data_IF_375578428400
#
_entry.id   IF_375578428400
#
_cell.length_a   1.000
_cell.length_b   1.000
_cell.length_c   1.000
_cell.angle_alpha   90.00
_cell.angle_beta   90.00
_cell.angle_gamma   90.00
#
_symmetry.space_group_name_H-M   'P 1'
#
loop_
_entity.id
_entity.type
_entity.pdbx_description
1 polymer ?
#
# COMPACT_ATOMS: atom_id res chain seq x y z
N UNK A 1 -105.47 -10.29 -3.19
CA UNK A 1 -103.94 -10.07 -3.20
C UNK A 1 -103.15 -9.18 -2.05
N UNK A 2 -102.61 -9.66 -1.51
CA UNK A 2 -101.71 -8.71 -0.49
C UNK A 2 -101.60 -7.34 -0.68
N UNK A 3 -101.99 -7.05 1.14
CA UNK A 3 -101.22 -6.94 1.87
C UNK A 3 -100.35 -5.22 1.92
N UNK A 4 -100.44 -4.31 3.24
CA UNK A 4 -99.64 -3.10 3.83
C UNK A 4 -99.60 -2.31 3.86
N UNK A 5 -100.27 -1.55 4.27
CA UNK A 5 -100.00 -0.20 5.05
C UNK A 5 -98.39 0.81 5.19
N UNK A 6 -98.93 1.74 4.72
CA UNK A 6 -97.80 2.93 4.97
C UNK A 6 -96.80 3.22 5.78
N UNK A 7 -95.86 3.95 5.95
CA UNK A 7 -95.65 4.80 6.90
C UNK A 7 -94.27 6.08 6.37
N UNK A 8 -95.02 7.14 6.83
CA UNK A 8 -94.67 8.37 6.08
C UNK A 8 -92.66 8.64 6.77
N UNK A 9 -91.95 8.64 5.65
CA UNK A 9 -90.55 9.57 5.47
C UNK A 9 -90.20 10.71 6.01
N UNK A 10 -89.45 10.97 7.35
CA UNK A 10 -88.68 12.26 7.69
C UNK A 10 -87.16 12.43 6.53
N UNK A 11 -87.25 13.33 7.07
CA UNK A 11 -85.77 13.82 6.01
C UNK A 11 -84.61 13.85 6.99
N UNK A 12 -83.37 13.52 6.48
CA UNK A 12 -81.91 12.64 7.24
C UNK A 12 -81.19 14.13 7.37
N UNK A 13 -80.96 14.21 8.85
CA UNK A 13 -80.21 14.74 9.71
C UNK A 13 -78.92 14.70 9.52
N UNK A 14 -77.93 16.00 9.02
CA UNK A 14 -76.72 15.57 9.02
C UNK A 14 -75.99 15.62 10.16
N UNK A 15 -74.58 14.91 10.11
CA UNK A 15 -73.55 14.79 10.94
C UNK A 15 -72.72 13.58 10.68
N UNK A 16 -71.65 14.03 10.27
CA UNK A 16 -70.68 13.83 11.25
C UNK A 16 -69.27 14.92 11.50
N UNK A 17 -69.41 14.87 12.79
CA UNK A 17 -67.58 15.12 13.13
C UNK A 17 -67.04 14.15 12.95
N UNK A 18 -65.63 14.13 12.45
CA UNK A 18 -64.59 13.08 12.10
C UNK A 18 -63.23 13.94 12.67
N UNK A 19 -62.51 13.47 13.46
CA UNK A 19 -61.62 14.13 14.20
C UNK A 19 -60.68 13.79 13.15
N UNK A 20 -59.52 15.47 12.89
CA UNK A 20 -58.64 15.75 12.87
C UNK A 20 -57.51 14.80 12.62
N UNK A 21 -57.36 13.76 11.59
CA UNK A 21 -56.11 12.70 11.82
C UNK A 21 -54.83 13.61 11.34
N UNK A 22 -54.01 13.65 11.89
CA UNK A 22 -52.56 14.17 12.00
C UNK A 22 -51.88 13.46 10.75
N UNK A 23 -51.25 13.48 9.32
CA UNK A 23 -50.47 12.92 8.90
C UNK A 23 -49.59 12.13 9.69
N UNK A 24 -49.63 10.70 9.61
CA UNK A 24 -48.68 9.97 9.43
C UNK A 24 -47.47 10.54 9.17
N UNK A 25 -46.59 10.95 9.67
CA UNK A 25 -44.82 11.24 9.73
C UNK A 25 -44.42 9.93 8.78
N UNK A 26 -44.21 9.44 7.72
CA UNK A 26 -43.14 8.60 6.85
C UNK A 26 -41.61 8.86 7.80
N UNK A 27 -41.54 7.32 8.17
CA UNK A 27 -40.18 7.49 9.16
C UNK A 27 -39.17 8.01 7.97
N UNK A 28 -38.06 8.84 8.48
CA UNK A 28 -37.07 9.11 7.13
C UNK A 28 -36.45 8.16 6.84
N UNK A 29 -36.23 7.65 5.84
CA UNK A 29 -35.58 6.38 5.18
C UNK A 29 -34.00 6.96 5.79
N UNK A 30 -33.34 6.38 7.06
CA UNK A 30 -31.85 6.40 7.42
C UNK A 30 -31.23 5.98 6.61
N UNK A 31 -30.49 6.61 5.64
CA UNK A 31 -29.29 6.43 4.80
C UNK A 31 -28.07 6.29 5.83
N UNK A 32 -27.49 4.98 6.70
CA UNK A 32 -27.08 4.45 7.05
C UNK A 32 -25.52 4.80 6.91
N UNK A 33 -24.81 3.99 7.56
CA UNK A 33 -23.53 4.38 7.59
C UNK A 33 -22.42 3.07 5.92
N UNK A 34 -23.75 2.22 5.78
CA UNK A 34 -23.38 1.77 4.37
C UNK A 34 -22.94 2.19 3.27
N UNK A 35 -23.19 3.79 2.83
CA UNK A 35 -22.71 4.46 1.45
C UNK A 35 -21.14 4.91 1.88
N UNK A 36 -21.00 5.11 3.43
CA UNK A 36 -19.61 5.76 3.15
C UNK A 36 -18.73 4.52 3.66
N UNK A 37 -18.84 2.96 4.52
CA UNK A 37 -18.39 2.39 4.08
C UNK A 37 -17.64 1.76 2.61
N UNK A 38 -19.14 2.04 1.48
CA UNK A 38 -18.73 1.51 0.35
C UNK A 38 -18.11 2.21 -1.13
N UNK A 39 -17.70 3.34 -0.02
CA UNK A 39 -16.77 4.75 -0.60
C UNK A 39 -15.24 4.74 -0.45
N UNK A 40 -15.10 4.01 0.89
CA UNK A 40 -13.96 3.73 1.63
C UNK A 40 -13.07 2.65 0.70
N UNK A 41 -13.95 1.30 0.93
CA UNK A 41 -13.78 0.38 0.44
C UNK A 41 -12.93 0.59 -1.48
N UNK A 42 -13.96 1.50 -1.99
CA UNK A 42 -13.68 1.41 -3.28
C UNK A 42 -12.74 2.70 -3.43
N UNK A 43 -12.33 3.20 -2.81
CA UNK A 43 -10.75 4.50 -3.02
C UNK A 43 -9.77 3.52 -2.66
N UNK A 44 -9.83 2.35 -1.45
CA UNK A 44 -8.63 1.96 -1.35
C UNK A 44 -8.23 0.54 -2.44
N UNK A 45 -9.07 0.25 -3.18
CA UNK A 45 -9.17 -0.80 -4.28
C UNK A 45 -9.12 0.31 -4.73
N UNK A 46 -9.33 1.50 -5.56
CA UNK A 46 -8.93 2.25 -6.52
C UNK A 46 -7.36 2.44 -6.69
N UNK A 47 -6.99 3.43 -5.29
CA UNK A 47 -5.55 3.34 -5.07
C UNK A 47 -4.38 2.26 -5.11
N UNK A 48 -4.67 1.02 -4.92
CA UNK A 48 -4.04 -0.68 -5.06
C UNK A 48 -4.00 -0.69 -6.85
N UNK A 49 -5.35 -0.41 -7.46
CA UNK A 49 -5.14 -0.58 -8.96
C UNK A 49 -4.08 0.40 -9.63
N UNK A 50 -4.48 1.79 -9.08
CA UNK A 50 -3.64 2.90 -9.73
C UNK A 50 -2.05 2.50 -9.68
N UNK A 51 -1.69 2.44 -8.43
CA UNK A 51 -0.61 1.80 -8.21
C UNK A 51 0.44 0.68 -8.74
N UNK A 52 -0.58 -0.64 -8.76
CA UNK A 52 0.10 -1.42 -9.56
C UNK A 52 0.06 -1.25 -10.95
N UNK A 53 -0.80 -0.28 -11.73
CA UNK A 53 -0.72 0.19 -12.86
C UNK A 53 0.71 1.03 -13.64
N UNK A 54 1.22 1.94 -12.47
CA UNK A 54 2.53 2.72 -12.73
C UNK A 54 3.46 2.09 -12.43
N UNK A 55 3.66 1.02 -11.48
CA UNK A 55 4.75 0.03 -11.86
C UNK A 55 4.69 -0.47 -12.74
N UNK A 56 3.64 -0.82 -13.60
CA UNK A 56 3.95 -1.58 -14.54
C UNK A 56 4.40 -0.25 -16.01
N UNK A 57 4.34 1.01 -15.61
CA UNK A 57 4.60 1.73 -16.64
C UNK A 57 6.24 2.26 -16.21
N UNK A 58 6.65 1.98 -15.04
CA UNK A 58 8.23 2.35 -14.75
C UNK A 58 8.88 0.92 -15.07
N UNK A 59 8.47 -0.16 -16.01
CA UNK A 59 9.64 -1.06 -16.51
C UNK A 59 9.60 -0.29 -18.03
N UNK A 60 8.91 0.29 -18.18
CA UNK A 60 9.12 1.46 -19.78
C UNK A 60 9.91 2.53 -19.64
N UNK A 61 9.48 3.85 -18.81
CA UNK A 61 9.93 4.41 -18.15
C UNK A 61 10.57 5.07 -17.08
N UNK A 62 11.96 5.26 -17.30
CA UNK A 62 13.17 5.92 -15.82
C UNK A 62 12.36 6.61 -14.80
N UNK A 63 13.24 6.31 -13.69
CA UNK A 63 12.48 7.55 -12.47
C UNK A 63 12.08 8.75 -13.11
N UNK A 64 13.22 9.64 -13.27
CA UNK A 64 13.26 10.97 -13.72
C UNK A 64 11.38 10.92 -14.68
N UNK A 65 11.04 10.29 -15.24
CA UNK A 65 9.73 10.41 -15.78
C UNK A 65 8.13 9.57 -14.53
N UNK A 66 8.36 8.75 -14.18
CA UNK A 66 7.75 8.42 -13.23
C UNK A 66 7.62 9.11 -11.91
N UNK A 67 8.40 9.76 -11.30
CA UNK A 67 8.50 10.31 -10.04
C UNK A 67 7.74 11.05 -9.87
N UNK A 68 6.86 12.39 -10.32
CA UNK A 68 5.55 12.50 -10.35
C UNK A 68 4.24 12.19 -10.24
N UNK A 69 4.41 11.02 -11.21
CA UNK A 69 3.48 10.15 -11.32
C UNK A 69 3.11 9.66 -9.97
N UNK A 70 4.64 8.68 -9.04
CA UNK A 70 4.67 8.18 -7.91
C UNK A 70 4.18 9.18 -6.74
N UNK A 71 4.86 10.05 -6.88
CA UNK A 71 4.43 11.69 -5.92
C UNK A 71 2.53 11.95 -5.76
N UNK A 72 2.44 12.30 -7.03
CA UNK A 72 1.23 12.09 -6.87
C UNK A 72 0.23 11.27 -6.40
N UNK A 73 0.44 9.88 -6.52
CA UNK A 73 -0.42 8.79 -6.23
C UNK A 73 -0.48 8.77 -4.30
N UNK A 74 0.70 8.80 -4.05
CA UNK A 74 1.35 8.81 -2.61
C UNK A 74 0.72 10.04 -1.85
N UNK A 75 0.76 11.32 -2.30
CA UNK A 75 -0.15 12.17 -1.97
C UNK A 75 -1.70 12.05 -1.93
N UNK A 76 -2.25 11.32 -2.64
CA UNK A 76 -3.89 10.44 -3.12
C UNK A 76 -3.77 10.09 -1.92
N UNK A 77 -3.26 9.09 -1.91
CA UNK A 77 -3.52 8.09 -0.97
C UNK A 77 -3.58 8.57 0.89
N UNK A 78 -1.94 9.59 1.02
CA UNK A 78 -1.86 9.64 2.40
C UNK A 78 -3.22 11.13 2.53
N UNK A 79 -3.68 12.18 1.60
CA UNK A 79 -5.00 12.54 1.91
C UNK A 79 -6.17 11.42 1.73
N UNK A 80 -6.68 10.12 1.61
CA UNK A 80 -7.11 9.28 1.92
C UNK A 80 -7.36 9.13 3.05
N UNK A 81 -5.97 8.47 4.15
CA UNK A 81 -5.64 8.10 5.05
C UNK A 81 -6.28 9.39 6.37
N UNK A 82 -6.16 10.80 6.08
CA UNK A 82 -6.37 11.72 7.14
C UNK A 82 -7.85 11.73 7.03
N UNK A 83 -8.30 12.06 5.87
CA UNK A 83 -9.79 12.07 6.06
C UNK A 83 -10.62 11.41 6.44
N UNK A 84 -10.34 9.77 5.99
CA UNK A 84 -10.98 8.41 6.54
C UNK A 84 -11.15 7.92 7.97
N UNK A 85 -11.92 7.20 8.37
CA UNK A 85 -12.06 6.25 9.26
C UNK A 85 -12.11 4.78 9.07
N UNK A 86 -11.11 3.79 9.10
CA UNK A 86 -11.41 2.42 8.09
C UNK A 86 -11.40 1.56 10.02
N UNK A 87 -11.47 0.24 9.43
CA UNK A 87 -11.09 -0.41 10.10
C UNK A 87 -9.53 -0.94 10.49
N UNK A 88 -9.00 -2.07 11.31
CA UNK A 88 -7.86 -1.80 11.38
C UNK A 88 -7.23 -2.79 10.97
N UNK A 89 -7.87 -3.90 9.92
CA UNK A 89 -7.53 -4.51 9.25
C UNK A 89 -7.16 -3.36 7.11
N UNK A 90 -8.22 -2.58 7.24
CA UNK A 90 -8.05 -1.84 6.05
C UNK A 90 -7.20 -0.39 6.46
N UNK A 91 -6.97 -0.13 7.60
CA UNK A 91 -5.75 0.68 7.91
C UNK A 91 -4.39 0.58 7.62
N UNK A 92 -4.11 -1.09 7.67
CA UNK A 92 -3.11 -1.72 7.58
C UNK A 92 -2.95 -1.76 6.21
N UNK A 93 -3.87 -2.32 5.60
CA UNK A 93 -3.75 -2.71 3.86
C UNK A 93 -3.30 -0.83 3.46
N UNK A 94 -3.86 0.29 3.77
CA UNK A 94 -3.66 1.26 3.42
C UNK A 94 -2.49 1.55 3.77
N UNK A 95 -1.84 1.70 4.82
CA UNK A 95 -0.16 2.15 5.40
C UNK A 95 0.31 1.31 4.54
N UNK A 96 0.46 0.08 4.26
CA UNK A 96 1.31 -0.41 3.76
C UNK A 96 1.42 -0.32 2.00
N UNK A 97 0.48 0.36 1.63
CA UNK A 97 0.09 0.56 0.38
C UNK A 97 1.05 2.33 0.39
N UNK A 98 0.68 3.13 0.92
CA UNK A 98 1.35 4.29 1.48
C UNK A 98 3.04 3.84 1.69
N UNK A 99 3.13 2.95 2.41
CA UNK A 99 4.95 2.62 2.30
C UNK A 99 5.44 2.14 1.24
N UNK A 100 4.51 1.69 0.38
CA UNK A 100 5.08 1.10 -0.87
C UNK A 100 5.32 2.28 -1.28
N UNK A 101 4.24 3.11 -1.72
CA UNK A 101 4.31 4.63 -2.83
C UNK A 101 5.44 5.22 -2.26
N UNK A 102 5.41 5.53 -1.51
CA UNK A 102 6.52 6.33 -0.69
C UNK A 102 7.94 5.79 -1.12
N UNK A 103 8.54 4.74 -1.07
CA UNK A 103 9.26 4.01 -1.56
C UNK A 103 9.92 4.24 -3.26
N UNK A 104 8.88 3.47 -3.91
CA UNK A 104 8.48 4.29 -5.29
C UNK A 104 8.76 5.82 -5.89
N UNK A 105 7.95 6.54 -5.13
CA UNK A 105 8.23 7.78 -5.12
C UNK A 105 10.52 8.56 -4.94
N UNK A 106 10.64 7.66 -3.73
CA UNK A 106 11.64 8.22 -3.30
C UNK A 106 12.56 7.34 -4.65
N UNK A 107 12.39 5.94 -4.86
CA UNK A 107 13.51 5.52 -5.82
C UNK A 107 13.25 6.22 -7.11
N UNK A 108 12.50 6.44 -7.88
CA UNK A 108 12.00 7.25 -8.92
C UNK A 108 12.77 9.12 -8.52
N UNK A 109 12.58 9.91 -7.85
CA UNK A 109 13.45 10.72 -7.06
C UNK A 109 15.00 10.37 -7.34
N UNK A 110 15.33 9.57 -6.56
CA UNK A 110 16.44 8.81 -6.64
C UNK A 110 17.53 8.88 -8.18
N UNK A 111 16.89 7.87 -9.02
CA UNK A 111 16.95 7.51 -10.42
C UNK A 111 16.85 8.62 -10.92
N UNK A 112 16.05 9.73 -11.13
CA UNK A 112 15.87 11.09 -11.20
C UNK A 112 16.88 12.39 -11.37
N UNK A 113 17.85 12.05 -10.43
CA UNK A 113 18.76 12.45 -9.70
C UNK A 113 18.34 13.99 -8.32
N UNK A 114 17.15 13.58 -7.98
CA UNK A 114 16.45 14.27 -7.09
C UNK A 114 17.05 13.69 -5.60
N UNK A 115 18.39 13.57 -5.61
CA UNK A 115 18.83 12.45 -4.41
C UNK A 115 18.64 13.25 -2.79
N UNK A 116 18.23 14.67 -2.82
CA UNK A 116 17.38 15.41 -1.66
C UNK A 116 16.77 14.89 -0.74
N UNK A 117 15.47 14.75 -1.93
CA UNK A 117 14.36 14.10 -2.03
C UNK A 117 14.32 13.02 -1.14
N UNK A 118 14.86 11.84 -1.70
CA UNK A 118 14.66 10.46 -1.83
C UNK A 118 14.74 9.95 -0.14
N UNK A 119 15.54 10.48 0.49
CA UNK A 119 15.89 10.41 2.14
C UNK A 119 14.52 10.68 2.85
N UNK A 120 14.17 11.36 2.47
CA UNK A 120 12.74 11.52 3.50
C UNK A 120 11.85 10.41 2.84
N UNK A 121 11.03 10.30 1.90
CA UNK A 121 10.25 9.29 1.34
C UNK A 121 10.80 7.77 1.97
N UNK A 122 12.02 7.54 1.63
CA UNK A 122 12.18 6.42 2.80
C UNK A 122 12.10 6.05 3.86
N UNK A 123 12.40 7.08 4.94
CA UNK A 123 12.14 7.23 6.15
C UNK A 123 10.57 7.40 6.44
N UNK A 124 10.16 8.07 5.50
CA UNK A 124 8.52 7.96 5.83
C UNK A 124 8.03 6.35 5.63
N UNK A 125 7.95 5.35 4.42
CA UNK A 125 8.39 4.75 3.74
C UNK A 125 8.15 3.28 5.09
N UNK A 126 9.31 3.51 5.49
CA UNK A 126 10.04 2.84 7.06
C UNK A 126 8.91 3.15 7.80
N UNK A 127 8.63 4.28 8.64
CA UNK A 127 7.67 4.42 9.70
C UNK A 127 6.34 4.50 9.49
N UNK A 128 6.10 4.23 8.44
CA UNK A 128 4.69 3.79 7.87
C UNK A 128 4.28 2.31 7.76
N UNK A 129 5.08 1.71 7.31
CA UNK A 129 5.42 0.24 7.20
C UNK A 129 5.45 -0.46 8.53
N UNK A 130 6.57 -0.16 9.54
CA UNK A 130 6.29 -0.41 10.93
C UNK A 130 5.20 -0.43 11.44
N UNK A 131 4.08 1.04 11.27
CA UNK A 131 2.68 1.33 11.66
C UNK A 131 1.80 0.57 11.12
N UNK A 132 2.14 -0.38 9.81
CA UNK A 132 1.51 -1.34 9.40
C UNK A 132 1.80 -2.75 9.54
N UNK A 133 2.45 -3.00 9.87
CA UNK A 133 2.96 -4.21 10.82
C UNK A 133 3.67 -5.04 9.10
N UNK A 134 4.20 -4.01 8.04
CA UNK A 134 4.63 -4.32 7.08
C UNK A 134 6.41 -4.43 6.78
N UNK A 135 7.15 -5.64 8.08
CA UNK A 135 7.92 -5.32 8.16
C UNK A 135 9.20 -5.97 6.59
N UNK A 136 8.67 -6.43 5.78
CA UNK A 136 9.88 -6.80 4.50
C UNK A 136 9.44 -5.12 3.48
N UNK A 137 8.75 -4.15 3.59
CA UNK A 137 8.74 -2.71 3.27
C UNK A 137 9.96 -2.19 4.24
N UNK A 138 9.54 -2.43 5.47
CA UNK A 138 10.36 -1.59 6.50
C UNK A 138 11.84 -1.90 5.87
N UNK A 139 12.05 -3.03 6.29
CA UNK A 139 13.60 -3.66 5.31
C UNK A 139 14.24 -2.68 4.53
N UNK A 140 12.83 -2.77 2.89
CA UNK A 140 13.85 -2.84 2.21
C UNK A 140 13.88 -1.37 1.98
N UNK A 141 13.19 -0.23 2.52
CA UNK A 141 13.45 1.06 3.19
C UNK A 141 14.15 1.42 3.74
N UNK A 142 15.15 0.67 4.81
CA UNK A 142 16.50 0.37 4.66
C UNK A 142 17.81 0.45 3.97
N UNK A 143 17.52 -1.05 3.15
CA UNK A 143 18.05 -0.62 1.81
C UNK A 143 18.47 -0.30 0.74
N UNK A 144 17.13 0.49 0.53
CA UNK A 144 17.38 1.95 -0.27
C UNK A 144 18.04 3.30 0.83
N UNK A 145 17.89 3.30 2.15
CA UNK A 145 18.64 4.11 2.56
C UNK A 145 20.46 4.03 2.62
N UNK A 146 20.61 2.88 2.49
CA UNK A 146 21.89 2.30 2.82
C UNK A 146 22.74 2.14 1.47
N UNK A 147 21.52 2.18 0.39
CA UNK A 147 22.16 2.02 -0.83
C UNK A 147 23.04 4.00 -1.30
N UNK A 148 21.64 4.61 -1.17
CA UNK A 148 22.14 5.83 -1.43
C UNK A 148 22.99 6.57 -0.50
N UNK A 149 23.53 6.02 1.10
CA UNK A 149 24.51 6.36 1.13
C UNK A 149 26.04 6.09 1.80
N UNK A 150 26.04 4.85 0.87
CA UNK A 150 27.65 4.59 0.31
C UNK A 150 28.51 5.60 -0.16
N UNK A 151 27.95 6.00 -1.12
CA UNK A 151 28.94 7.40 -2.07
C UNK A 151 29.61 7.94 -0.70
N UNK A 152 28.87 8.37 0.17
CA UNK A 152 28.93 9.38 1.25
C UNK A 152 29.43 9.08 2.40
N UNK A 153 29.25 7.98 3.31
CA UNK A 153 29.34 7.39 3.99
C UNK A 153 28.69 5.84 4.13
N UNK A 154 30.17 5.04 3.65
CA UNK A 154 30.51 3.66 3.52
C UNK A 154 30.12 3.02 4.80
N UNK A 155 30.82 3.24 5.75
CA UNK A 155 30.45 2.64 7.41
C UNK A 155 28.54 2.49 7.47
N UNK A 156 28.31 3.89 7.33
CA UNK A 156 26.93 4.13 8.02
C UNK A 156 26.10 3.00 6.94
N UNK A 157 26.50 2.99 5.53
CA UNK A 157 25.72 2.51 4.22
C UNK A 157 25.93 0.75 5.05
N UNK A 158 26.79 0.26 5.31
CA UNK A 158 27.09 -1.23 5.99
C UNK A 158 26.61 -1.23 7.14
N UNK A 159 26.37 -0.47 8.21
CA UNK A 159 25.62 -0.54 8.94
C UNK A 159 24.34 -0.46 9.13
N UNK A 160 23.55 0.05 8.44
CA UNK A 160 22.07 0.38 7.73
C UNK A 160 21.80 -1.34 6.83
N UNK A 161 22.49 -1.57 6.09
CA UNK A 161 22.19 -2.54 5.35
C UNK A 161 22.12 -4.00 5.85
N UNK A 162 23.42 -4.02 6.94
CA UNK A 162 23.32 -5.00 8.26
C UNK A 162 21.54 -4.90 8.69
N UNK A 163 21.24 -4.03 9.46
CA UNK A 163 20.22 -4.01 10.09
C UNK A 163 18.80 -4.24 9.15
N UNK A 164 18.77 -4.20 7.47
CA UNK A 164 18.39 -4.63 6.90
C UNK A 164 17.17 -6.23 6.68
N UNK A 165 19.12 -6.84 6.89
CA UNK A 165 19.34 -7.93 7.00
C UNK A 165 18.91 -8.83 8.28
N UNK A 166 18.66 -8.60 9.84
CA UNK A 166 19.07 -8.86 10.57
C UNK A 166 17.69 -9.72 11.55
N UNK A 167 16.55 -9.33 10.39
CA UNK A 167 14.96 -10.04 10.42
C UNK A 167 14.72 -10.68 9.46
N UNK A 168 15.46 -11.18 8.45
CA UNK A 168 15.00 -12.07 7.56
C UNK A 168 14.77 -13.45 8.33
N UNK A 169 13.80 -14.25 7.49
CA UNK A 169 13.18 -15.48 8.06
C UNK A 169 13.32 -16.31 6.56
N UNK A 170 12.51 -17.59 7.11
CA UNK A 170 12.44 -18.57 6.00
C UNK A 170 11.13 -18.20 5.48
N UNK A 171 10.18 -17.62 5.72
CA UNK A 171 9.08 -16.52 5.98
C UNK A 171 9.25 -15.58 4.70
N UNK A 172 10.54 -15.13 4.63
CA UNK A 172 11.05 -13.45 3.92
C UNK A 172 10.86 -14.45 2.84
N UNK A 173 9.90 -13.18 1.36
CA UNK A 173 9.69 -13.96 0.47
C UNK A 173 11.25 -14.01 -0.48
N UNK A 174 11.18 -15.07 -1.07
CA UNK A 174 12.60 -15.54 -1.98
C UNK A 174 12.71 -14.06 -2.37
N UNK A 175 12.28 -13.31 -3.09
CA UNK A 175 12.64 -12.13 -4.18
C UNK A 175 13.38 -10.75 -2.66
N UNK A 176 12.18 -11.04 -2.03
CA UNK A 176 12.97 -10.10 -1.11
C UNK A 176 13.90 -10.50 -0.50
N UNK A 177 14.01 -11.56 0.27
CA UNK A 177 15.69 -12.04 0.74
C UNK A 177 17.08 -11.90 -0.52
N UNK A 178 16.53 -12.20 -1.33
CA UNK A 178 17.76 -11.84 -2.85
C UNK A 178 17.76 -10.36 -2.62
N UNK A 179 17.12 -9.20 -2.44
CA UNK A 179 17.29 -7.75 -2.39
C UNK A 179 17.91 -6.99 -1.42
N UNK A 180 17.57 -7.56 -0.27
CA UNK A 180 18.12 -7.37 0.92
C UNK A 180 19.12 -7.92 0.79
N UNK A 181 20.14 -9.06 0.66
CA UNK A 181 21.21 -9.57 0.85
C UNK A 181 21.79 -8.88 -0.20
N UNK A 182 21.46 -8.53 -1.99
CA UNK A 182 22.33 -7.76 -2.49
C UNK A 182 22.47 -6.65 -2.32
N UNK A 183 21.88 -5.78 -1.51
CA UNK A 183 22.39 -4.55 -1.12
C UNK A 183 22.90 -4.53 -0.15
N UNK A 184 23.02 -5.26 0.65
CA UNK A 184 24.22 -5.48 2.17
C UNK A 184 25.48 -5.98 1.09
N UNK A 185 25.02 -6.75 -0.21
CA UNK A 185 26.49 -7.26 -0.52
C UNK A 185 27.29 -6.04 -1.27
N UNK A 186 27.08 -4.99 -1.38
CA UNK A 186 27.12 -3.76 -2.36
C UNK A 186 27.67 -3.17 -1.44
N UNK A 187 26.94 -3.08 -0.12
CA UNK A 187 27.59 -1.71 0.90
C UNK A 187 28.57 -2.52 1.57
N UNK A 188 28.77 -3.81 1.76
CA UNK A 188 30.27 -4.29 2.36
C UNK A 188 31.55 -4.15 1.24
N UNK A 189 30.86 -4.54 -0.28
CA UNK A 189 32.31 -4.05 -1.50
C UNK A 189 32.51 -3.13 -0.97
N UNK A 190 31.32 -1.70 -0.67
CA UNK A 190 32.37 -0.47 -0.79
C UNK A 190 32.88 -0.30 0.50
N UNK A 191 32.84 -0.98 1.66
CA UNK A 191 33.98 -0.71 2.68
C UNK A 191 35.08 -1.35 2.47
N UNK A 192 35.18 -2.19 1.20
CA UNK A 192 36.47 -2.85 1.00
C UNK A 192 36.34 -4.78 1.77
N UNK A 193 35.21 -5.06 1.60
CA UNK A 193 34.56 -6.03 2.56
C UNK A 193 34.72 -7.78 1.32
N UNK A 194 35.76 -7.70 0.94
CA UNK A 194 35.41 -9.07 -0.04
C UNK A 194 34.74 -10.33 0.27
N UNK A 195 34.89 -10.73 1.25
CA UNK A 195 34.70 -11.72 2.21
C UNK A 195 33.23 -12.02 1.95
N UNK A 196 32.87 -10.92 3.13
CA UNK A 196 31.68 -10.53 3.14
C UNK A 196 30.96 -10.10 1.99
N UNK A 197 31.08 -9.79 1.26
CA UNK A 197 30.50 -9.37 -0.21
C UNK A 197 30.28 -10.79 -1.06
N UNK A 198 31.18 -11.58 -1.00
CA UNK A 198 30.83 -13.18 -1.98
C UNK A 198 29.85 -13.47 -0.26
N UNK A 199 29.85 -13.58 0.24
CA UNK A 199 29.40 -14.48 1.03
C UNK A 199 27.57 -13.98 1.19
N UNK A 200 27.71 -12.70 1.13
CA UNK A 200 25.94 -12.08 0.95
C UNK A 200 25.71 -12.43 -0.87
N UNK A 201 26.65 -12.14 -1.81
CA UNK A 201 25.81 -12.13 -2.88
C UNK A 201 25.53 -14.18 -3.13
N UNK A 202 26.49 -14.76 -2.44
CA UNK A 202 26.05 -16.48 -2.65
C UNK A 202 24.67 -16.34 -1.80
N UNK A 203 24.51 -15.77 -0.42
CA UNK A 203 23.22 -15.81 0.00
C UNK A 203 22.32 -15.32 -1.16
N UNK A 204 22.16 -14.97 -1.28
CA UNK A 204 21.32 -13.47 -2.43
C UNK A 204 21.03 -14.89 -3.33
N UNK A 205 21.98 -15.58 -3.56
CA UNK A 205 21.68 -16.51 -5.16
C UNK A 205 20.94 -17.83 -4.42
N UNK A 206 21.41 -18.26 -3.61
CA UNK A 206 20.79 -19.08 -2.65
C UNK A 206 19.02 -19.36 -2.21
N UNK A 207 18.69 -17.61 -1.88
CA UNK A 207 17.80 -17.37 -1.57
C UNK A 207 16.73 -17.52 -2.82
N UNK A 208 17.16 -17.18 -4.08
CA UNK A 208 16.48 -17.27 -5.33
C UNK A 208 16.28 -18.90 -5.83
N UNK A 209 17.32 -19.80 -5.09
CA UNK A 209 17.25 -21.18 -6.18
C UNK A 209 16.60 -21.98 -5.13
N UNK A 210 16.15 -21.56 -4.02
CA UNK A 210 15.37 -22.41 -3.23
C UNK A 210 14.33 -22.12 -2.93
N UNK A 211 13.50 -21.18 -3.68
CA UNK A 211 12.43 -20.23 -4.15
C UNK A 211 11.45 -21.65 -4.81
N UNK A 212 10.41 -21.99 -3.83
CA UNK A 212 9.57 -23.22 -4.70
C UNK A 212 8.40 -22.01 -5.82
N UNK A 213 8.22 -22.69 -6.57
CA UNK A 213 7.81 -22.22 -8.52
C UNK A 213 6.57 -21.33 -7.70
N UNK A 214 5.82 -21.98 -7.00
CA UNK A 214 4.81 -21.43 -6.56
C UNK A 214 4.88 -20.69 -5.13
N UNK A 215 5.95 -20.17 -4.63
CA UNK A 215 5.97 -19.32 -4.00
C UNK A 215 5.61 -17.53 -4.14
N UNK A 216 4.43 -17.14 -3.78
CA UNK A 216 4.06 -15.35 -4.00
C UNK A 216 4.99 -14.73 -3.65
N UNK A 217 5.42 -13.70 -4.36
CA UNK A 217 6.70 -12.93 -4.61
C UNK A 217 5.71 -11.52 -4.02
N UNK A 218 6.06 -10.48 -3.71
CA UNK A 218 5.60 -9.18 -3.27
C UNK A 218 5.56 -8.24 -5.07
N UNK A 219 4.85 -8.02 -5.78
CA UNK A 219 4.35 -6.69 -6.99
C UNK A 219 6.08 -5.92 -6.83
N UNK A 220 6.04 -5.77 -5.76
CA UNK A 220 7.61 -4.63 -5.81
C UNK A 220 9.20 -5.33 -5.85
N UNK A 221 8.98 -6.41 -5.46
CA UNK A 221 10.02 -6.92 -5.28
C UNK A 221 10.45 -8.02 -6.76
N UNK A 222 8.93 -8.06 -7.36
CA UNK A 222 8.74 -9.01 -8.65
C UNK A 222 10.13 -9.03 -9.49
N UNK A 223 10.77 -7.90 -10.11
CA UNK A 223 12.02 -7.75 -10.59
C UNK A 223 13.06 -8.73 -10.19
N UNK A 224 13.46 -8.79 -9.22
CA UNK A 224 14.61 -9.20 -8.54
C UNK A 224 14.79 -10.77 -8.71
N UNK A 225 15.61 -11.07 -9.83
CA UNK A 225 15.99 -12.68 -10.13
C UNK A 225 17.18 -12.60 -10.73
N UNK A 226 17.46 -13.50 -11.34
CA UNK A 226 19.23 -13.94 -11.23
C UNK A 226 19.93 -12.82 -12.20
N UNK A 227 19.47 -12.24 -13.45
CA UNK A 227 19.91 -11.13 -13.78
C UNK A 227 20.32 -10.14 -12.99
N UNK A 228 19.38 -9.96 -12.23
CA UNK A 228 19.45 -8.49 -11.14
C UNK A 228 20.43 -8.99 -10.42
N UNK A 229 20.82 -10.16 -10.13
CA UNK A 229 21.91 -10.46 -9.40
C UNK A 229 23.00 -10.34 -9.74
N UNK A 230 23.07 -10.61 -10.74
CA UNK A 230 23.86 -10.64 -12.08
C UNK A 230 25.28 -9.06 -12.08
N UNK A 231 23.89 -8.73 -12.12
CA UNK A 231 24.52 -7.07 -12.41
C UNK A 231 24.77 -6.55 -10.76
N UNK A 232 24.42 -7.04 -9.86
CA UNK A 232 24.71 -6.31 -8.97
C UNK A 232 26.23 -6.91 -8.29
N UNK A 233 26.27 -8.09 -8.54
CA UNK A 233 27.44 -8.59 -8.78
C UNK A 233 28.62 -8.12 -9.49
N UNK A 234 28.32 -7.81 -10.56
CA UNK A 234 29.64 -6.86 -11.37
C UNK A 234 29.28 -5.32 -10.60
N UNK A 235 28.50 -5.32 -9.82
CA UNK A 235 28.51 -3.85 -8.73
C UNK A 235 29.60 -4.00 -7.96
N UNK A 236 29.81 -4.90 -7.40
CA UNK A 236 30.79 -5.26 -6.16
C UNK A 236 31.83 -5.03 -6.76
#
# INVERSE_FOLDING_TARGET
>A
MGILRQRRRPAPRSAPGSGRRRPRREPARHHGPQRHSSDRDRNHRAATKAHRAVRRLDDILGGGDTYRVYSAEYQITKGILRTGTYSEAVLRELLALLAEQAQQAGWAAFDGGREREAPGLYRESRSTAEEAGAGDLARNALAFLAYQAGPTDPQAAATIAARSCAAITEQTPATVRALLWERYAWALAVVGDASGTDEALHTAGTALDSADADEPQPDWSAWVGRAELEIMAGRC
#
